data_IF_390663134292
#
_entry.id   IF_390663134292
#
_cell.length_a   1.000
_cell.length_b   1.000
_cell.length_c   1.000
_cell.angle_alpha   90.00
_cell.angle_beta   90.00
_cell.angle_gamma   90.00
#
_symmetry.space_group_name_H-M   'P 1'
#
loop_
_entity.id
_entity.type
_entity.pdbx_description
1 polymer ?
#
# COMPACT_ATOMS: atom_id res chain seq x y z
N UNK A 1 -13.82 1.20 -10.27
CA UNK A 1 -13.17 0.65 -9.58
C UNK A 1 -12.90 -0.78 -10.71
N UNK A 2 -11.36 -0.79 -10.99
CA UNK A 2 -10.72 -1.50 -11.79
C UNK A 2 -11.93 -3.20 -11.44
N UNK A 3 -11.83 -4.17 -12.08
CA UNK A 3 -11.92 -5.23 -11.94
C UNK A 3 -10.87 -6.18 -11.54
N UNK A 4 -10.89 -6.54 -10.42
CA UNK A 4 -9.50 -7.34 -9.73
C UNK A 4 -9.33 -8.31 -10.87
N UNK A 5 -9.55 -8.69 -11.51
CA UNK A 5 -9.42 -9.54 -12.92
C UNK A 5 -8.16 -8.82 -13.80
N UNK A 6 -8.61 -7.33 -14.03
CA UNK A 6 -7.90 -6.67 -15.03
C UNK A 6 -6.48 -6.30 -14.79
N UNK A 7 -6.95 -6.20 -13.08
CA UNK A 7 -5.35 -5.97 -12.15
C UNK A 7 -4.38 -7.19 -12.28
N UNK A 8 -4.72 -8.20 -12.27
CA UNK A 8 -4.10 -9.72 -11.98
C UNK A 8 -3.57 -9.55 -13.67
N UNK A 9 -4.36 -9.33 -14.43
CA UNK A 9 -3.42 -9.58 -16.21
C UNK A 9 -2.80 -8.67 -15.89
N UNK A 10 -3.08 -7.71 -15.38
CA UNK A 10 -1.86 -5.79 -15.50
C UNK A 10 -0.85 -6.84 -14.50
N UNK A 11 -0.73 -6.98 -13.67
CA UNK A 11 0.54 -7.43 -12.56
C UNK A 11 1.33 -8.79 -13.51
N UNK A 12 0.38 -9.42 -13.98
CA UNK A 12 1.08 -10.30 -14.80
C UNK A 12 1.89 -10.33 -16.52
N UNK A 13 1.41 -9.13 -16.73
CA UNK A 13 2.36 -8.46 -18.29
C UNK A 13 3.55 -7.58 -17.33
N UNK A 14 3.34 -7.45 -16.51
CA UNK A 14 4.26 -6.46 -15.72
C UNK A 14 6.08 -7.56 -14.83
N UNK A 15 5.11 -8.76 -14.48
CA UNK A 15 6.03 -10.22 -14.34
C UNK A 15 6.50 -11.00 -15.00
N UNK A 16 6.41 -10.59 -16.51
CA UNK A 16 6.81 -11.76 -17.86
C UNK A 16 8.07 -11.68 -17.61
N UNK A 17 9.03 -12.87 -17.43
CA UNK A 17 10.33 -13.09 -17.11
C UNK A 17 11.29 -12.48 -18.32
N UNK A 18 10.89 -12.54 -19.36
CA UNK A 18 11.47 -12.38 -20.68
C UNK A 18 10.99 -10.65 -21.26
N UNK A 19 10.38 -10.31 -21.58
CA UNK A 19 9.24 -9.13 -22.00
C UNK A 19 8.68 -8.81 -20.91
N UNK A 20 8.97 -8.59 -19.69
CA UNK A 20 8.28 -7.93 -18.70
C UNK A 20 9.30 -6.36 -18.25
N UNK A 21 8.37 -5.36 -18.09
CA UNK A 21 9.37 -4.06 -17.76
C UNK A 21 10.07 -3.86 -16.78
N UNK A 22 9.46 -4.79 -15.53
CA UNK A 22 10.46 -4.89 -14.20
C UNK A 22 11.88 -5.68 -14.21
N UNK A 23 11.96 -6.67 -15.20
CA UNK A 23 13.00 -7.75 -15.65
C UNK A 23 14.28 -6.74 -16.28
N UNK A 24 13.26 -5.66 -17.32
CA UNK A 24 14.28 -5.22 -18.60
C UNK A 24 14.49 -3.78 -17.35
N UNK A 25 13.81 -3.36 -16.40
CA UNK A 25 14.62 -2.24 -15.72
C UNK A 25 15.89 -2.85 -15.25
N UNK A 26 15.42 -3.74 -14.35
CA UNK A 26 16.58 -5.06 -13.08
C UNK A 26 17.45 -4.97 -14.03
N UNK A 27 17.53 -5.55 -15.67
CA UNK A 27 18.54 -5.77 -16.69
C UNK A 27 19.17 -4.45 -16.84
N UNK A 28 19.00 -3.50 -17.09
CA UNK A 28 19.42 -2.14 -16.95
C UNK A 28 20.35 -2.03 -16.22
N UNK A 29 19.80 -1.86 -14.57
CA UNK A 29 20.86 -1.83 -13.23
C UNK A 29 21.89 -3.21 -13.13
N UNK A 30 21.84 -3.83 -14.40
CA UNK A 30 22.78 -5.65 -14.02
C UNK A 30 21.89 -6.68 -13.32
N UNK A 31 20.90 -6.22 -13.06
CA UNK A 31 20.39 -7.35 -11.94
C UNK A 31 19.05 -8.48 -13.02
N UNK A 32 19.01 -9.91 -12.22
CA UNK A 32 18.04 -10.12 -12.89
C UNK A 32 18.51 -11.04 -14.26
N UNK A 33 17.29 -12.17 -14.60
CA UNK A 33 16.28 -11.56 -14.57
C UNK A 33 15.44 -12.57 -13.23
N UNK A 34 14.71 -11.92 -12.89
CA UNK A 34 13.96 -12.42 -11.88
C UNK A 34 12.61 -13.45 -12.40
N UNK A 35 12.29 -15.13 -11.94
CA UNK A 35 11.00 -15.22 -11.62
C UNK A 35 9.87 -14.81 -10.89
N UNK A 36 9.38 -13.77 -11.41
CA UNK A 36 8.34 -13.49 -10.01
C UNK A 36 7.64 -14.22 -9.39
N UNK A 37 6.79 -14.47 -10.64
CA UNK A 37 5.46 -15.31 -10.18
C UNK A 37 6.17 -17.11 -10.17
N UNK A 38 6.98 -17.91 -10.78
CA UNK A 38 6.81 -18.84 -10.66
C UNK A 38 8.42 -19.56 -9.86
N UNK A 39 8.87 -18.54 -9.08
CA UNK A 39 10.02 -18.92 -8.11
C UNK A 39 9.30 -19.12 -6.82
N UNK A 40 9.34 -19.99 -5.90
CA UNK A 40 8.40 -20.10 -4.88
C UNK A 40 9.20 -18.99 -3.69
N UNK A 41 10.05 -18.48 -3.77
CA UNK A 41 10.77 -17.19 -3.12
C UNK A 41 10.92 -15.94 -3.80
N UNK A 42 10.44 -15.81 -4.86
CA UNK A 42 9.93 -14.67 -5.52
C UNK A 42 8.14 -14.29 -5.63
N UNK A 43 7.59 -15.64 -5.54
CA UNK A 43 6.10 -15.42 -6.07
C UNK A 43 5.13 -14.72 -4.68
N UNK A 44 5.67 -15.16 -3.50
CA UNK A 44 4.61 -14.24 -2.63
C UNK A 44 4.92 -13.06 -2.19
N UNK A 45 6.21 -12.38 -2.14
CA UNK A 45 7.08 -11.05 -2.15
C UNK A 45 5.95 -10.47 -3.39
N UNK A 46 5.81 -11.13 -4.72
CA UNK A 46 4.99 -10.47 -5.78
C UNK A 46 3.52 -10.17 -5.66
N UNK A 47 2.85 -11.20 -5.36
CA UNK A 47 1.55 -11.13 -5.46
C UNK A 47 1.31 -10.21 -3.81
N UNK A 48 2.19 -10.02 -3.07
CA UNK A 48 1.82 -9.29 -1.81
C UNK A 48 2.27 -7.58 -2.29
N UNK A 49 3.02 -7.27 -3.43
CA UNK A 49 3.12 -6.34 -4.23
C UNK A 49 2.05 -5.72 -4.75
N UNK A 50 1.76 -6.32 -5.39
CA UNK A 50 0.27 -6.07 -6.48
C UNK A 50 -0.78 -5.99 -5.80
N UNK A 51 -1.07 -6.87 -4.29
CA UNK A 51 -1.92 -6.29 -3.73
C UNK A 51 -1.83 -5.14 -2.74
N UNK A 52 -0.73 -4.72 -2.09
CA UNK A 52 -0.46 -3.26 -1.62
C UNK A 52 -0.46 -2.13 -2.89
N UNK A 53 -0.73 -2.14 -3.58
CA UNK A 53 -0.60 -1.19 -4.83
C UNK A 53 -1.82 -1.34 -5.42
N UNK A 54 -2.91 -2.44 -5.44
CA UNK A 54 -4.55 -2.63 -5.73
C UNK A 54 -4.75 -1.45 -4.34
N UNK A 55 -4.69 -1.45 -3.27
CA UNK A 55 -5.63 -0.91 -2.04
C UNK A 55 -5.31 -0.12 -1.17
N UNK A 56 -3.85 0.65 -1.72
CA UNK A 56 -2.98 1.76 -1.12
C UNK A 56 -3.96 2.79 -1.77
N UNK A 57 -4.61 2.88 -2.54
CA UNK A 57 -5.77 4.24 -2.75
C UNK A 57 -6.56 4.17 -2.06
N UNK A 58 -7.06 3.39 -2.34
CA UNK A 58 -8.60 3.47 -0.44
C UNK A 58 -8.45 3.67 0.41
N UNK A 59 -7.12 3.09 1.10
CA UNK A 59 -6.38 3.40 2.12
C UNK A 59 -6.57 4.36 2.41
N UNK A 60 -5.55 5.15 1.77
CA UNK A 60 -5.23 6.43 1.71
C UNK A 60 -6.60 7.97 1.53
N UNK A 61 -7.63 7.69 0.57
CA UNK A 61 -8.67 7.86 0.98
C UNK A 61 -9.47 8.09 1.97
N UNK A 62 -9.17 6.78 2.80
CA UNK A 62 -10.56 6.89 3.77
C UNK A 62 -9.27 7.08 5.14
N UNK A 63 -8.09 7.47 5.24
CA UNK A 63 -6.96 7.66 6.13
C UNK A 63 -7.13 9.43 5.71
N UNK A 64 -6.82 10.05 4.72
CA UNK A 64 -7.35 11.05 4.24
C UNK A 64 -8.54 11.73 4.48
N UNK A 65 -9.98 11.31 4.13
CA UNK A 65 -11.55 11.42 5.31
C UNK A 65 -11.23 11.53 6.05
N UNK A 66 -10.61 10.58 7.07
CA UNK A 66 -10.47 10.64 8.62
C UNK A 66 -9.36 11.66 8.89
N UNK A 67 -8.59 12.21 8.49
CA UNK A 67 -7.60 13.40 9.00
C UNK A 67 -8.62 14.95 8.80
N UNK A 68 -9.33 14.59 7.69
CA UNK A 68 -10.34 16.04 7.16
C UNK A 68 -10.77 16.13 8.51
N UNK A 69 -11.62 15.36 9.25
CA UNK A 69 -12.59 15.48 10.69
C UNK A 69 -11.90 15.45 11.73
N UNK A 70 -10.64 15.51 11.75
CA UNK A 70 -10.09 15.84 13.36
C UNK A 70 -9.71 17.33 13.51
N UNK A 71 -9.86 17.91 14.49
CA UNK A 71 -9.86 19.46 14.72
C UNK A 71 -8.61 19.73 14.84
N UNK A 72 -8.72 21.20 14.18
CA UNK A 72 -7.60 21.67 13.11
C UNK A 72 -6.64 22.60 15.04
N UNK A 73 -7.20 22.90 16.12
CA UNK A 73 -7.01 23.52 17.05
C UNK A 73 -5.77 22.48 17.70
N UNK A 74 -5.72 20.92 17.51
CA UNK A 74 -4.99 20.42 17.96
C UNK A 74 -3.55 20.61 17.00
N UNK A 75 -3.61 20.46 15.96
CA UNK A 75 -2.24 20.97 14.50
C UNK A 75 -1.75 22.24 15.36
N UNK A 76 -1.90 23.13 15.75
CA UNK A 76 -1.90 24.73 15.73
C UNK A 76 -1.26 24.58 17.03
N UNK A 77 -1.90 23.76 18.19
CA UNK A 77 -1.07 23.69 19.60
C UNK A 77 -0.14 23.19 19.53
N UNK A 78 0.62 22.00 18.70
CA UNK A 78 1.62 21.54 18.27
C UNK A 78 2.42 22.46 17.58
N UNK A 79 1.97 23.08 16.56
CA UNK A 79 2.87 23.48 16.04
C UNK A 79 3.43 24.94 17.20
N UNK A 80 2.67 25.44 18.42
CA UNK A 80 3.17 26.68 19.08
C UNK A 80 3.91 25.67 20.03
N UNK A 81 3.75 24.92 20.43
CA UNK A 81 4.91 23.66 20.75
C UNK A 81 6.34 23.45 20.39
N UNK A 82 6.20 24.21 19.10
CA UNK A 82 7.32 23.88 18.21
C UNK A 82 7.53 22.38 17.47
N UNK A 83 7.00 21.70 17.37
CA UNK A 83 6.43 20.50 16.99
C UNK A 83 7.07 20.45 15.34
N UNK A 84 8.52 19.73 15.13
CA UNK A 84 9.21 19.71 14.09
C UNK A 84 7.36 18.78 12.87
N UNK A 85 7.08 19.37 11.57
CA UNK A 85 6.59 18.42 10.84
C UNK A 85 6.22 16.46 11.22
N UNK A 86 7.65 16.04 11.28
CA UNK A 86 7.94 14.44 11.17
C UNK A 86 7.29 14.25 12.86
N UNK A 87 7.51 15.15 13.57
CA UNK A 87 6.85 14.69 15.57
C UNK A 87 5.54 15.15 15.30
N UNK A 88 5.01 16.34 14.52
CA UNK A 88 3.44 15.94 14.59
C UNK A 88 2.81 14.96 13.86
N UNK A 89 3.59 14.33 12.60
CA UNK A 89 3.34 12.92 12.02
C UNK A 89 3.20 12.16 13.08
N UNK A 90 4.10 11.97 13.42
CA UNK A 90 4.18 10.66 14.60
C UNK A 90 3.20 10.78 16.06
N UNK A 91 3.38 12.30 16.58
CA UNK A 91 2.70 12.01 18.45
C UNK A 91 1.36 12.67 18.33
N UNK A 92 0.98 13.27 16.65
CA UNK A 92 -0.42 13.83 16.59
C UNK A 92 -1.08 12.91 15.73
N UNK A 93 -1.03 13.20 14.59
CA UNK A 93 -1.67 12.97 13.21
C UNK A 93 -1.81 11.26 13.49
N UNK A 94 -0.77 10.74 13.75
CA UNK A 94 -1.10 8.88 13.51
C UNK A 94 -1.72 8.45 15.09
N UNK A 95 -1.34 8.59 16.13
CA UNK A 95 -2.47 8.73 17.04
C UNK A 95 -4.10 9.38 16.86
N UNK A 96 -3.90 10.62 16.70
CA UNK A 96 -5.76 10.64 16.69
C UNK A 96 -5.97 9.52 15.12
N UNK A 97 -5.48 9.36 13.95
CA UNK A 97 -5.94 8.62 13.17
C UNK A 97 -6.13 6.96 13.09
N UNK A 98 -5.54 6.77 14.33
CA UNK A 98 -5.47 5.14 14.74
C UNK A 98 -6.66 4.38 14.89
N UNK A 99 -7.31 4.77 14.94
CA UNK A 99 -9.05 4.58 14.82
C UNK A 99 -9.57 4.29 13.73
N UNK A 100 -9.44 4.84 12.96
CA UNK A 100 -9.63 5.01 11.32
C UNK A 100 -8.40 3.81 10.39
N UNK A 101 -7.54 3.78 11.06
CA UNK A 101 -6.89 3.27 10.46
C UNK A 101 -6.92 1.76 11.00
N UNK A 102 -7.32 1.42 12.49
CA UNK A 102 -7.47 -0.11 13.05
C UNK A 102 -8.94 -0.87 11.86
N UNK A 103 -9.76 0.17 11.57
CA UNK A 103 -10.88 -0.33 11.07
C UNK A 103 -10.58 -0.99 9.58
N UNK A 104 -9.74 0.25 9.04
CA UNK A 104 -9.38 -0.33 7.89
C UNK A 104 -8.64 -1.50 7.27
N UNK A 105 -7.13 -1.66 8.83
CA UNK A 105 -6.90 -2.90 8.78
C UNK A 105 -7.36 -4.06 9.12
N UNK A 106 -8.57 -4.05 9.62
CA UNK A 106 -9.19 -5.07 10.03
C UNK A 106 -9.93 -5.53 8.52
N UNK A 107 -10.70 -4.47 8.32
CA UNK A 107 -11.18 -5.22 6.75
C UNK A 107 -10.27 -5.27 5.73
N UNK A 108 -9.25 -5.05 5.82
CA UNK A 108 -8.13 -5.20 4.58
C UNK A 108 -7.54 -6.72 5.11
N UNK A 109 -7.41 -7.29 6.52
CA UNK A 109 -6.91 -8.34 7.27
C UNK A 109 -8.15 -9.47 6.30
N UNK A 110 -9.77 -9.13 7.27
CA UNK A 110 -10.57 -10.04 6.11
C UNK A 110 -11.55 -9.96 4.94
N UNK A 111 -10.66 -9.24 4.11
CA UNK A 111 -10.62 -9.16 2.73
C UNK A 111 -9.67 -10.04 2.03
N UNK A 112 -8.03 -9.78 2.81
CA UNK A 112 -7.35 -10.76 2.53
C UNK A 112 -7.81 -12.47 2.84
N UNK A 113 -8.24 -12.49 3.92
CA UNK A 113 -8.43 -13.48 4.24
C UNK A 113 -9.46 -14.75 3.35
N UNK A 114 -10.43 -13.59 3.00
CA UNK A 114 -11.63 -14.12 2.13
C UNK A 114 -11.33 -14.56 0.40
N UNK A 115 -9.88 -14.09 0.37
CA UNK A 115 -9.27 -14.14 -1.38
C UNK A 115 -8.69 -15.84 -1.36
N UNK A 116 -9.01 -16.51 -0.42
CA UNK A 116 -8.74 -17.54 -0.19
C UNK A 116 -9.93 -18.94 -0.67
N UNK A 117 -10.87 -18.47 -0.09
CA UNK A 117 -12.41 -18.83 -0.41
C UNK A 117 -13.18 -18.70 -2.04
N UNK A 118 -12.22 -17.45 -2.91
CA UNK A 118 -12.87 -17.63 -4.24
C UNK A 118 -12.17 -17.68 -5.01
#
# INVERSE_FOLDING_TARGET
MVAPVIVGYMWRLLYQVQTGPFNYILGFLGLGPYEWTSNVSTALPSIIIADIWQWTPFVALVTLAGLSALPQELFEAAEIDGASSWQRLIYVTLPMLRRVIAIVLVMRVLDTFRMFDK
#
